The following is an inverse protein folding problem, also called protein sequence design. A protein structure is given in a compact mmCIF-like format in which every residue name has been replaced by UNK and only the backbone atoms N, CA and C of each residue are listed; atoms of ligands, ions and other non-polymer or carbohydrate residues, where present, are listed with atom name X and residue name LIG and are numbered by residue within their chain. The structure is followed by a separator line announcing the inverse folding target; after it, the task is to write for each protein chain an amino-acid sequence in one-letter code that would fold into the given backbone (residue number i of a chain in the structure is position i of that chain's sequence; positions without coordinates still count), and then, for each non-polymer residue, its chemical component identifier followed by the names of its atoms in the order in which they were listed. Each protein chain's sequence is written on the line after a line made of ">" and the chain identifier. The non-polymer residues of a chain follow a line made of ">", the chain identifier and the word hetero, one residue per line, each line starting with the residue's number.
data_IF_004657621639
#
_entry.id   IF_004657621639
#
_cell.length_a   1.000
_cell.length_b   1.000
_cell.length_c   1.000
_cell.angle_alpha   90.00
_cell.angle_beta   90.00
_cell.angle_gamma   90.00
#
_symmetry.space_group_name_H-M   'P 1'
#
loop_
_entity.id
_entity.type
_entity.pdbx_description
1 polymer ?
#
# COMPACT_ATOMS: atom_id res chain seq x y z
N UNK A 1 -9.29 -6.03 -16.88
CA UNK A 1 -10.68 -4.96 -17.12
C UNK A 1 -10.32 -3.73 -15.78
N UNK A 2 -10.14 -2.82 -16.42
CA UNK A 2 -9.17 -1.68 -15.68
C UNK A 2 -10.82 -1.23 -15.06
N UNK A 3 -10.99 -0.52 -14.01
CA UNK A 3 -11.89 0.05 -13.47
C UNK A 3 -10.92 1.74 -13.41
N UNK A 4 -10.92 2.19 -14.28
CA UNK A 4 -10.84 4.08 -14.37
C UNK A 4 -12.20 4.09 -13.38
N UNK A 5 -12.10 4.65 -12.05
CA UNK A 5 -12.50 5.35 -10.96
C UNK A 5 -12.39 6.54 -11.68
N UNK A 6 -13.89 7.18 -12.11
CA UNK A 6 -13.79 8.45 -12.78
C UNK A 6 -13.85 9.50 -11.59
N UNK A 7 -12.89 10.05 -11.29
CA UNK A 7 -12.42 11.74 -10.66
C UNK A 7 -13.37 12.37 -10.61
N UNK A 8 -14.62 12.22 -11.60
CA UNK A 8 -15.22 13.93 -12.15
C UNK A 8 -16.63 13.77 -11.14
N UNK A 9 -16.65 13.53 -10.22
CA UNK A 9 -17.52 13.76 -9.24
C UNK A 9 -17.27 15.55 -8.07
N UNK A 10 -15.75 15.63 -8.26
CA UNK A 10 -15.66 16.95 -7.43
C UNK A 10 -16.13 18.49 -8.25
N UNK A 11 -16.25 18.07 -9.48
CA UNK A 11 -16.83 19.38 -10.56
C UNK A 11 -18.09 20.12 -10.64
N UNK A 12 -18.67 19.32 -9.14
CA UNK A 12 -20.26 19.49 -9.80
C UNK A 12 -20.89 20.43 -8.71
N UNK A 13 -20.31 21.38 -8.17
CA UNK A 13 -20.73 22.23 -7.15
C UNK A 13 -20.53 23.40 -6.61
N UNK A 14 -20.36 24.42 -7.96
CA UNK A 14 -19.77 25.73 -7.85
C UNK A 14 -20.83 26.39 -8.42
N UNK A 15 -22.13 26.03 -9.12
CA UNK A 15 -23.15 27.11 -9.26
C UNK A 15 -24.33 27.35 -8.08
N UNK A 16 -23.94 27.30 -6.94
CA UNK A 16 -25.40 27.27 -6.02
C UNK A 16 -25.09 28.22 -4.70
N UNK A 17 -23.38 28.80 -4.41
CA UNK A 17 -23.39 29.69 -3.39
C UNK A 17 -23.06 31.07 -3.85
N UNK A 18 -23.51 31.76 -4.39
CA UNK A 18 -23.38 33.65 -4.52
C UNK A 18 -24.76 33.98 -3.49
N UNK A 19 -24.52 34.71 -2.28
CA UNK A 19 -25.40 35.41 -1.45
C UNK A 19 -26.03 36.01 -1.97
N UNK A 20 -27.29 35.39 -2.37
CA UNK A 20 -27.88 37.15 -2.64
C UNK A 20 -28.54 38.16 -1.81
N UNK A 21 -27.89 39.40 -2.06
CA UNK A 21 -28.31 40.35 -1.15
C UNK A 21 -26.80 40.95 -0.66
N UNK A 22 -26.24 41.49 -1.22
CA UNK A 22 -25.79 42.81 -0.43
C UNK A 22 -26.37 43.56 0.10
N UNK A 23 -26.98 43.57 1.38
CA UNK A 23 -27.70 44.77 1.79
C UNK A 23 -28.80 44.01 3.07
N UNK A 24 -28.00 44.25 4.74
CA UNK A 24 -28.79 44.05 6.02
C UNK A 24 -28.62 42.62 6.23
N UNK A 25 -27.94 42.30 6.98
CA UNK A 25 -28.04 41.51 8.16
C UNK A 25 -28.14 40.16 8.11
N UNK A 26 -27.91 39.21 7.41
CA UNK A 26 -28.34 37.36 7.76
C UNK A 26 -26.60 37.01 8.74
N UNK A 27 -26.94 36.14 9.98
CA UNK A 27 -25.80 35.56 10.76
C UNK A 27 -24.34 35.24 9.76
N UNK A 28 -23.56 35.81 9.36
CA UNK A 28 -22.33 35.07 9.01
C UNK A 28 -21.94 36.25 7.30
N UNK A 29 -22.85 37.34 7.54
CA UNK A 29 -22.05 38.40 6.60
C UNK A 29 -21.20 39.19 7.32
N UNK A 30 -19.77 39.95 7.00
CA UNK A 30 -19.79 40.87 6.95
C UNK A 30 -19.59 42.02 7.06
N UNK A 31 -19.65 43.25 8.51
CA UNK A 31 -20.92 44.35 8.07
C UNK A 31 -19.17 45.16 7.99
N UNK A 32 -19.26 45.08 6.36
CA UNK A 32 -18.25 46.32 6.22
C UNK A 32 -18.65 47.14 4.88
N UNK A 33 -18.26 48.54 5.64
CA UNK A 33 -19.08 50.04 5.23
C UNK A 33 -18.19 50.14 3.93
N UNK A 34 -19.01 50.66 2.78
CA UNK A 34 -18.00 51.42 1.82
C UNK A 34 -18.74 52.83 1.90
N UNK A 35 -17.95 53.38 2.15
CA UNK A 35 -18.21 55.21 2.17
C UNK A 35 -17.20 55.42 1.26
N UNK A 36 -16.06 55.54 0.87
CA UNK A 36 -15.53 55.94 -0.40
C UNK A 36 -16.12 55.77 -1.36
N UNK A 37 -16.07 56.52 -2.45
CA UNK A 37 -16.52 56.15 -3.98
C UNK A 37 -15.61 55.28 -5.12
N UNK A 38 -14.54 55.00 -4.90
CA UNK A 38 -14.10 54.30 -5.37
C UNK A 38 -14.17 52.57 -4.78
N UNK A 39 -14.64 52.96 -3.71
CA UNK A 39 -14.48 51.32 -3.35
C UNK A 39 -16.12 51.17 -3.97
N UNK A 40 -17.09 51.80 -3.63
CA UNK A 40 -18.51 51.54 -4.15
C UNK A 40 -18.42 51.30 -5.12
N UNK A 41 -17.76 51.73 -6.24
CA UNK A 41 -17.27 51.75 -7.52
C UNK A 41 -16.89 50.01 -7.83
N UNK A 42 -16.24 50.01 -7.17
CA UNK A 42 -15.02 48.61 -7.08
C UNK A 42 -16.49 47.17 -6.66
N UNK A 43 -17.15 47.13 -5.45
CA UNK A 43 -18.16 46.43 -5.82
C UNK A 43 -19.37 46.21 -6.88
N UNK A 44 -19.69 47.54 -7.12
CA UNK A 44 -20.51 47.19 -8.94
C UNK A 44 -19.81 46.41 -9.61
N UNK A 45 -19.01 46.61 -9.83
CA UNK A 45 -17.81 45.97 -10.92
C UNK A 45 -17.81 44.52 -10.40
N UNK A 46 -17.43 44.49 -8.98
CA UNK A 46 -17.85 42.61 -8.88
C UNK A 46 -18.65 42.05 -8.71
N UNK A 47 -20.05 42.33 -8.28
CA UNK A 47 -22.10 42.52 -9.18
C UNK A 47 -21.55 41.88 -10.21
N UNK A 48 -21.09 42.95 -11.04
CA UNK A 48 -21.33 42.50 -12.66
C UNK A 48 -20.53 41.56 -13.06
N UNK A 49 -19.14 41.54 -12.37
CA UNK A 49 -18.70 40.32 -12.83
C UNK A 49 -19.34 38.79 -12.07
N UNK A 50 -19.32 38.64 -11.18
CA UNK A 50 -20.44 37.76 -10.68
C UNK A 50 -21.67 37.48 -11.36
N UNK A 51 -22.40 38.26 -11.88
CA UNK A 51 -23.76 38.16 -12.62
C UNK A 51 -24.08 37.70 -13.93
N UNK A 52 -22.38 37.84 -14.43
CA UNK A 52 -22.41 37.24 -16.15
C UNK A 52 -21.70 35.68 -16.40
N UNK A 53 -22.47 35.29 -17.28
CA UNK A 53 -21.99 33.96 -17.76
C UNK A 53 -21.07 34.43 -18.73
N UNK A 54 -21.19 35.50 -19.04
CA UNK A 54 -20.16 36.13 -20.75
C UNK A 54 -18.95 36.49 -20.06
N UNK A 55 -17.65 35.72 -20.42
CA UNK A 55 -16.44 35.33 -19.81
C UNK A 55 -15.87 36.86 -20.03
N UNK A 56 -16.02 37.36 -21.62
CA UNK A 56 -15.72 38.87 -22.01
C UNK A 56 -15.87 39.54 -21.11
N UNK A 57 -17.20 40.12 -20.69
CA UNK A 57 -17.87 41.17 -19.54
C UNK A 57 -17.52 41.07 -18.39
N UNK A 58 -17.51 39.17 -17.93
CA UNK A 58 -16.76 38.91 -16.79
C UNK A 58 -15.41 39.68 -16.73
N UNK A 59 -14.30 39.56 -17.82
CA UNK A 59 -12.78 39.98 -17.62
C UNK A 59 -13.02 41.33 -17.54
N UNK A 60 -13.92 42.29 -18.38
CA UNK A 60 -14.00 43.45 -18.17
C UNK A 60 -14.64 43.88 -16.73
N UNK A 61 -15.54 43.51 -15.98
CA UNK A 61 -15.73 44.42 -15.16
C UNK A 61 -14.58 43.83 -13.92
N UNK A 62 -13.84 42.48 -13.72
CA UNK A 62 -13.06 42.57 -13.16
C UNK A 62 -11.65 43.64 -13.13
N UNK A 63 -11.21 43.83 -14.53
CA UNK A 63 -10.40 44.95 -15.02
C UNK A 63 -11.04 46.37 -13.94
N UNK A 64 -12.45 46.89 -14.38
CA UNK A 64 -13.08 47.62 -13.60
C UNK A 64 -13.09 47.31 -11.83
N UNK A 65 -13.14 46.55 -11.49
CA UNK A 65 -12.66 46.35 -9.92
C UNK A 65 -11.16 46.99 -9.85
N UNK A 66 -10.50 46.14 -10.28
CA UNK A 66 -9.02 46.61 -9.83
C UNK A 66 -8.36 47.56 -9.77
N UNK A 67 -9.64 48.60 -11.68
CA UNK A 67 -8.86 49.66 -11.26
C UNK A 67 -9.26 50.39 -9.94
N UNK A 68 -10.70 50.71 -9.84
CA UNK A 68 -10.91 51.39 -8.71
C UNK A 68 -10.75 50.72 -7.45
N UNK A 69 -10.21 49.76 -7.43
CA UNK A 69 -9.78 49.36 -5.77
C UNK A 69 -8.08 50.05 -5.37
N UNK A 70 -7.48 49.57 -7.14
CA UNK A 70 -6.10 50.85 -7.19
C UNK A 70 -6.01 51.75 -6.39
N UNK A 71 -6.89 53.03 -7.63
CA UNK A 71 -7.50 54.31 -7.04
C UNK A 71 -7.49 54.34 -5.47
N UNK A 72 -8.35 53.62 -4.63
CA UNK A 72 -8.90 53.84 -3.67
C UNK A 72 -7.10 53.68 -2.74
N UNK A 73 -6.32 53.17 -2.45
CA UNK A 73 -4.88 52.48 -2.45
C UNK A 73 -4.04 53.52 -2.67
N UNK A 74 -4.13 53.76 -3.88
CA UNK A 74 -3.56 55.34 -4.33
C UNK A 74 -3.77 56.56 -3.60
N UNK A 75 -5.50 56.22 -3.45
CA UNK A 75 -6.12 57.86 -3.05
C UNK A 75 -5.98 57.84 -1.24
N UNK A 76 -4.72 56.85 -0.51
CA UNK A 76 -4.71 56.90 0.62
C UNK A 76 -5.35 56.41 1.63
N UNK A 77 -5.89 54.92 0.96
CA UNK A 77 -7.26 54.09 1.89
C UNK A 77 -6.26 52.92 2.38
N UNK A 78 -5.28 52.82 2.29
CA UNK A 78 -4.35 51.54 2.45
C UNK A 78 -4.54 51.09 3.91
N UNK A 79 -5.22 51.71 4.69
CA UNK A 79 -5.66 50.87 5.96
C UNK A 79 -7.16 51.03 5.96
N UNK A 80 -7.63 51.26 4.99
CA UNK A 80 -9.17 51.26 5.20
C UNK A 80 -9.23 49.81 4.92
N UNK A 81 -10.35 48.62 5.62
CA UNK A 81 -10.21 47.15 5.51
C UNK A 81 -10.87 47.08 4.87
N UNK A 82 -12.11 47.70 4.10
CA UNK A 82 -13.10 47.37 2.85
C UNK A 82 -12.43 47.49 1.30
N UNK A 83 -10.85 48.33 1.47
CA UNK A 83 -10.28 48.03 0.60
C UNK A 83 -9.70 46.68 0.00
N UNK A 84 -9.56 46.12 1.19
CA UNK A 84 -8.71 45.00 1.58
C UNK A 84 -9.74 43.48 1.12
N UNK A 85 -10.81 44.00 1.80
CA UNK A 85 -11.69 42.55 1.66
C UNK A 85 -12.50 42.45 0.04
N UNK A 86 -12.31 43.96 -0.81
CA UNK A 86 -12.59 43.80 -2.01
C UNK A 86 -11.62 43.39 -2.91
N UNK A 87 -10.42 43.78 -2.85
CA UNK A 87 -9.07 43.02 -3.56
C UNK A 87 -9.43 41.66 -3.01
N UNK A 88 -9.55 41.03 -2.04
CA UNK A 88 -9.77 39.99 -2.19
C UNK A 88 -10.62 39.42 -2.74
N UNK A 89 -11.19 39.78 -2.52
CA UNK A 89 -13.35 38.77 -3.53
C UNK A 89 -12.53 39.11 -4.67
N UNK A 90 -12.08 40.42 -5.50
CA UNK A 90 -11.33 40.52 -6.16
C UNK A 90 -10.51 39.71 -7.47
N UNK A 91 -9.58 39.36 -6.51
CA UNK A 91 -8.09 38.15 -6.49
C UNK A 91 -8.51 36.73 -6.55
N UNK A 92 -9.68 36.43 -5.42
CA UNK A 92 -10.41 35.23 -5.46
C UNK A 92 -10.92 34.77 -7.08
N UNK A 93 -11.93 35.60 -7.26
CA UNK A 93 -12.49 35.42 -8.66
C UNK A 93 -11.59 35.73 -9.86
N UNK A 94 -10.75 36.62 -9.36
CA UNK A 94 -9.56 36.72 -10.87
C UNK A 94 -8.85 34.73 -11.03
N UNK A 95 -8.83 34.34 -9.37
CA UNK A 95 -8.02 33.04 -9.61
C UNK A 95 -6.32 33.31 -9.27
N UNK A 96 -6.04 34.97 -8.62
CA UNK A 96 -4.84 35.02 -7.84
C UNK A 96 -4.78 34.95 -6.75
N UNK A 97 -4.60 33.82 -6.19
CA UNK A 97 -4.64 32.92 -4.84
C UNK A 97 -3.56 33.23 -4.00
N UNK A 98 -2.69 34.55 -4.09
CA UNK A 98 -1.48 35.10 -3.57
C UNK A 98 -2.08 36.16 -2.94
N UNK A 99 -2.53 36.94 -3.98
CA UNK A 99 -3.02 38.00 -3.80
C UNK A 99 -4.60 38.18 -3.37
N UNK A 100 -5.52 37.11 -3.36
CA UNK A 100 -6.67 36.61 -2.28
C UNK A 100 -5.79 36.45 -1.02
N UNK A 101 -5.20 35.58 -0.22
CA UNK A 101 -4.44 35.25 0.69
C UNK A 101 -3.72 36.36 1.17
N UNK A 102 -3.11 37.64 0.82
CA UNK A 102 -2.72 39.01 1.27
C UNK A 102 -3.95 39.59 1.89
N UNK A 103 -4.98 39.85 0.77
CA UNK A 103 -5.87 40.67 1.02
C UNK A 103 -6.98 40.23 2.42
N UNK A 104 -7.02 39.36 2.45
CA UNK A 104 -7.92 38.54 3.40
C UNK A 104 -7.14 38.45 4.43
N UNK A 105 -5.95 38.62 4.78
CA UNK A 105 -5.06 38.01 6.02
C UNK A 105 -5.45 39.67 6.49
N UNK A 106 -4.83 40.77 5.52
CA UNK A 106 -5.37 42.24 6.41
C UNK A 106 -6.84 42.35 6.79
N UNK A 107 -7.71 42.37 5.86
CA UNK A 107 -8.63 42.26 6.21
C UNK A 107 -9.36 41.05 7.54
N UNK A 108 -9.05 40.12 7.97
CA UNK A 108 -9.38 39.37 9.04
C UNK A 108 -8.29 40.32 10.15
N UNK A 109 -7.42 40.88 10.09
CA UNK A 109 -6.56 41.37 11.03
C UNK A 109 -7.10 42.47 11.44
N UNK A 110 -7.92 42.95 10.72
CA UNK A 110 -8.32 44.95 11.02
C UNK A 110 -10.05 44.39 11.29
N UNK A 111 -10.78 43.12 10.94
CA UNK A 111 -12.00 42.70 11.49
C UNK A 111 -12.49 41.31 11.29
N UNK A 112 -12.22 41.05 12.39
CA UNK A 112 -11.82 39.22 12.50
C UNK A 112 -13.70 38.55 12.31
N UNK A 113 -14.41 39.91 12.99
CA UNK A 113 -15.98 39.41 12.45
C UNK A 113 -16.13 38.91 10.93
N UNK A 114 -15.31 39.08 10.39
CA UNK A 114 -15.32 39.03 9.11
C UNK A 114 -14.83 37.89 8.88
N UNK A 115 -14.36 36.98 9.10
CA UNK A 115 -13.46 35.69 8.95
C UNK A 115 -14.55 34.18 7.97
N UNK A 116 -15.82 34.29 8.62
CA UNK A 116 -16.82 33.05 8.65
C UNK A 116 -16.92 33.99 7.18
N UNK A 117 -17.03 34.84 6.39
CA UNK A 117 -17.68 35.37 4.98
C UNK A 117 -16.36 34.66 4.24
N UNK A 118 -15.29 35.17 4.99
CA UNK A 118 -14.04 35.49 4.13
C UNK A 118 -13.74 33.80 3.78
N UNK A 119 -13.63 32.58 4.07
CA UNK A 119 -14.00 31.63 4.38
C UNK A 119 -14.40 30.80 3.22
N UNK A 120 -15.43 31.53 3.05
CA UNK A 120 -15.93 30.99 1.77
C UNK A 120 -15.34 31.27 0.66
N UNK A 121 -15.10 32.65 0.49
CA UNK A 121 -14.04 33.56 -0.68
C UNK A 121 -12.54 32.84 -0.88
N UNK A 122 -12.37 32.00 0.24
CA UNK A 122 -10.91 31.70 0.48
C UNK A 122 -10.81 29.96 -0.13
N UNK A 123 -11.95 29.14 0.08
CA UNK A 123 -12.11 27.86 -0.35
C UNK A 123 -12.79 28.16 -1.91
N UNK A 124 -13.28 29.16 -2.48
CA UNK A 124 -13.36 29.17 -3.94
C UNK A 124 -12.14 29.39 -4.58
N UNK A 125 -11.32 30.21 -4.29
CA UNK A 125 -9.91 30.16 -4.82
C UNK A 125 -8.91 28.87 -4.54
N UNK A 126 -9.39 28.64 -3.43
CA UNK A 126 -8.85 27.64 -3.05
C UNK A 126 -8.41 25.91 -3.72
N UNK A 127 -10.34 25.89 -4.45
CA UNK A 127 -10.49 25.10 -5.14
C UNK A 127 -9.68 25.06 -7.02
N UNK A 128 -9.24 26.30 -7.32
CA UNK A 128 -8.91 26.61 -8.43
C UNK A 128 -6.90 26.53 -8.20
N UNK A 129 -6.29 26.89 -7.17
CA UNK A 129 -5.15 27.05 -6.42
C UNK A 129 -4.54 25.47 -6.29
N UNK A 130 -5.90 24.21 -5.98
CA UNK A 130 -5.00 22.84 -5.63
C UNK A 130 -5.54 22.43 -6.96
N UNK A 131 -6.40 22.86 -7.69
CA UNK A 131 -6.37 21.84 -9.12
C UNK A 131 -5.27 22.40 -9.89
N UNK A 132 -4.76 23.81 -10.27
CA UNK A 132 -3.29 23.83 -10.76
C UNK A 132 -2.65 23.22 -10.12
N UNK A 133 -2.18 22.68 -8.50
CA UNK A 133 -1.67 21.71 -7.92
C UNK A 133 -2.23 20.56 -9.08
N UNK A 134 -2.82 19.79 -8.92
CA UNK A 134 -2.98 18.33 -9.15
C UNK A 134 -2.87 17.92 -11.01
N UNK A 135 -2.72 19.69 -11.53
CA UNK A 135 -2.58 19.63 -13.12
C UNK A 135 -0.85 19.77 -13.28
N UNK A 136 -0.04 20.27 -11.99
CA UNK A 136 1.40 20.34 -11.93
C UNK A 136 1.89 18.70 -12.04
N UNK A 137 0.89 17.92 -11.00
CA UNK A 137 1.27 16.30 -10.95
C UNK A 137 1.21 15.36 -11.99
N UNK A 138 0.12 15.94 -13.14
CA UNK A 138 -0.73 14.98 -14.34
C UNK A 138 0.88 15.39 -15.14
N UNK A 139 1.59 16.40 -15.49
CA UNK A 139 2.39 17.03 -16.19
C UNK A 139 3.80 16.46 -15.26
N UNK A 140 3.98 15.78 -14.00
CA UNK A 140 5.42 15.89 -13.44
C UNK A 140 5.82 17.00 -12.87
N UNK A 141 5.48 17.80 -13.21
CA UNK A 141 5.98 19.52 -12.59
C UNK A 141 5.64 19.40 -11.26
N UNK A 142 6.76 18.80 -10.30
CA UNK A 142 6.68 18.44 -8.87
C UNK A 142 6.70 19.35 -8.22
N UNK A 143 7.57 20.84 -8.19
CA UNK A 143 7.73 21.53 -7.35
C UNK A 143 6.62 22.39 -7.95
N UNK A 144 6.30 23.31 -9.07
CA UNK A 144 4.71 23.79 -9.28
C UNK A 144 3.62 23.20 -8.77
N UNK A 145 3.52 21.98 -8.19
CA UNK A 145 2.37 20.90 -7.88
C UNK A 145 2.58 21.08 -6.11
N UNK A 146 3.78 21.04 -5.47
CA UNK A 146 4.44 21.53 -4.26
C UNK A 146 3.44 23.10 -4.10
N UNK A 147 3.92 23.98 -4.97
CA UNK A 147 4.24 25.46 -4.47
C UNK A 147 3.01 25.56 -4.68
N UNK A 148 1.72 25.26 -5.76
CA UNK A 148 0.62 25.71 -5.77
C UNK A 148 -0.40 24.63 -4.45
N UNK A 149 0.12 23.90 -3.34
CA UNK A 149 -0.79 22.86 -2.88
C UNK A 149 -0.52 23.54 -1.49
N UNK A 150 0.73 23.98 -1.44
CA UNK A 150 1.11 24.92 0.00
C UNK A 150 0.33 26.39 0.23
N UNK A 151 0.19 27.22 -1.30
CA UNK A 151 -0.99 28.19 -1.26
C UNK A 151 -2.32 27.52 -0.64
N UNK A 152 -2.36 26.41 -1.52
CA UNK A 152 -3.96 25.80 -1.23
C UNK A 152 -3.89 25.77 0.50
N UNK A 153 -2.89 25.14 0.98
CA UNK A 153 -2.92 25.08 2.22
C UNK A 153 -2.89 26.71 3.46
N UNK A 154 -2.31 27.33 2.39
CA UNK A 154 -2.21 28.69 3.35
C UNK A 154 -3.81 29.66 2.93
N UNK A 155 -4.35 29.10 2.29
CA UNK A 155 -6.09 29.58 1.81
C UNK A 155 -6.89 29.43 2.62
N UNK A 156 -6.86 27.35 2.84
CA UNK A 156 -8.37 27.02 3.10
C UNK A 156 -7.52 25.86 3.84
N UNK A 157 -7.25 25.54 4.99
CA UNK A 157 -6.87 24.85 6.07
C UNK A 157 -7.67 23.37 6.36
N UNK A 158 -9.20 23.79 6.24
CA UNK A 158 -10.43 22.75 6.33
C UNK A 158 -9.94 21.85 5.56
N UNK A 159 -9.93 22.18 4.25
CA UNK A 159 -9.75 20.77 3.81
C UNK A 159 -8.68 20.06 3.48
N UNK A 160 -8.61 18.68 3.26
CA UNK A 160 -7.46 17.88 3.61
C UNK A 160 -6.62 17.62 2.06
N UNK A 161 -7.57 17.81 1.05
CA UNK A 161 -6.73 17.44 -0.10
C UNK A 161 -5.55 17.91 -0.68
N UNK A 162 -5.06 19.17 -0.61
CA UNK A 162 -3.43 19.59 -0.71
C UNK A 162 -2.85 19.14 0.30
N UNK A 163 -2.62 18.67 1.60
CA UNK A 163 -1.89 18.17 1.96
C UNK A 163 -1.92 16.59 2.13
N UNK A 164 -2.79 16.06 1.30
CA UNK A 164 -3.02 14.97 0.81
C UNK A 164 -1.63 14.85 -0.07
N UNK A 165 -1.91 15.50 -0.77
CA UNK A 165 -1.01 15.49 -2.27
C UNK A 165 -0.05 16.18 -2.28
N UNK A 166 0.54 16.97 -1.26
CA UNK A 166 1.52 16.78 -0.57
C UNK A 166 2.53 16.11 -0.35
N UNK A 167 1.65 15.30 0.55
CA UNK A 167 2.12 14.38 1.34
C UNK A 167 2.66 12.82 0.38
N UNK A 168 1.77 12.61 -0.86
CA UNK A 168 1.89 11.80 -2.51
C UNK A 168 3.26 12.23 -2.78
N UNK A 169 3.11 13.56 -3.01
CA UNK A 169 4.55 14.10 -3.35
C UNK A 169 5.86 13.79 -2.82
N UNK A 170 5.73 14.63 -1.68
CA UNK A 170 7.07 13.92 -1.25
C UNK A 170 7.43 12.20 -0.75
N UNK A 171 6.44 11.48 -0.58
CA UNK A 171 6.46 9.81 -0.30
C UNK A 171 7.45 9.51 -2.19
N UNK A 172 7.17 10.51 -2.85
CA UNK A 172 7.18 9.77 -4.38
C UNK A 172 8.81 10.45 -4.48
N UNK A 173 9.37 11.28 -3.65
CA UNK A 173 10.79 11.60 -3.67
C UNK A 173 11.51 11.77 -2.58
N UNK A 174 10.95 10.27 -1.89
CA UNK A 174 11.54 9.74 -1.10
C UNK A 174 12.06 10.10 0.52
N UNK A 175 11.48 11.55 0.43
CA UNK A 175 11.42 12.63 1.89
C UNK A 175 10.04 12.14 2.65
N UNK A 176 10.90 11.02 3.40
CA UNK A 176 9.67 10.34 4.65
C UNK A 176 9.11 11.70 5.49
N UNK A 177 9.73 12.18 6.16
CA UNK A 177 9.88 13.36 7.09
C UNK A 177 8.68 13.99 6.56
N UNK A 178 8.52 14.39 5.65
CA UNK A 178 7.88 15.73 5.02
C UNK A 178 6.47 14.76 4.50
N UNK A 179 6.21 13.73 4.29
CA UNK A 179 5.14 12.79 3.74
C UNK A 179 4.54 12.68 5.12
N UNK A 180 5.28 12.37 6.46
CA UNK A 180 4.55 12.09 7.20
C UNK A 180 3.59 13.13 7.81
N UNK A 181 4.45 14.15 7.95
CA UNK A 181 3.77 15.60 8.60
C UNK A 181 2.37 16.06 7.16
N UNK A 182 2.53 15.66 6.47
CA UNK A 182 1.92 16.03 5.59
C UNK A 182 0.39 15.02 5.46
N UNK A 183 0.77 13.81 5.40
CA UNK A 183 -0.25 12.75 5.47
C UNK A 183 -1.21 12.50 6.87
N UNK A 184 -0.43 13.06 7.95
CA UNK A 184 -1.08 13.20 9.13
C UNK A 184 -1.74 14.57 9.30
N UNK A 185 -1.09 15.60 8.66
CA UNK A 185 -1.93 16.57 8.87
C UNK A 185 -3.38 16.58 8.16
N UNK A 186 -3.22 15.54 7.18
CA UNK A 186 -4.73 15.20 5.77
C UNK A 186 -5.03 14.64 6.60
N UNK A 187 -4.85 13.42 7.22
CA UNK A 187 -5.76 12.51 7.89
C UNK A 187 -6.58 13.34 9.36
N UNK A 188 -5.63 14.13 9.67
CA UNK A 188 -6.33 14.65 11.25
C UNK A 188 -7.85 16.01 10.32
N UNK A 189 -7.70 16.43 9.67
CA UNK A 189 -8.50 17.27 9.47
C UNK A 189 -9.62 16.60 8.67
N UNK A 190 -9.29 15.43 7.67
CA UNK A 190 -10.66 14.48 7.29
C UNK A 190 -11.23 13.42 8.62
N UNK A 191 -10.96 13.88 9.42
CA UNK A 191 -10.70 12.68 10.93
C UNK A 191 -12.28 13.19 11.11
N UNK A 192 -13.46 11.90 10.96
CA UNK A 192 -15.12 12.39 11.08
C UNK A 192 -15.76 12.87 9.92
N UNK A 193 -15.08 13.29 8.95
CA UNK A 193 -15.94 13.88 7.98
C UNK A 193 -16.38 12.89 7.01
N UNK A 194 -17.50 12.62 6.66
CA UNK A 194 -18.15 11.19 5.49
C UNK A 194 -17.36 11.95 3.99
N UNK A 195 -17.51 13.02 4.42
CA UNK A 195 -17.02 13.67 2.42
C UNK A 195 -15.78 13.59 2.32
N UNK A 196 -14.60 13.36 3.87
CA UNK A 196 -12.99 13.30 3.19
C UNK A 196 -13.03 11.62 3.46
N UNK A 197 -13.66 10.86 3.65
CA UNK A 197 -13.53 9.63 4.29
C UNK A 197 -12.03 8.60 3.68
N UNK A 198 -12.30 8.58 2.20
CA UNK A 198 -11.57 8.37 1.54
C UNK A 198 -9.91 8.97 1.87
N UNK A 199 -9.79 10.23 2.00
CA UNK A 199 -8.61 11.04 2.36
C UNK A 199 -8.38 10.51 3.49
N UNK A 200 -8.90 10.12 4.84
CA UNK A 200 -8.44 10.15 6.08
C UNK A 200 -7.83 8.53 6.17
N UNK A 201 -9.10 7.42 5.21
CA UNK A 201 -8.24 6.15 5.11
C UNK A 201 -6.87 5.99 4.70
N UNK A 202 -7.04 6.77 3.54
CA UNK A 202 -5.18 6.66 2.86
C UNK A 202 -4.49 7.44 3.31
N UNK A 203 -4.75 8.25 3.94
CA UNK A 203 -3.27 9.74 4.94
C UNK A 203 -3.11 8.20 6.16
N UNK A 204 -3.85 7.88 6.76
CA UNK A 204 -3.78 6.93 7.80
C UNK A 204 -2.88 5.46 7.62
N UNK A 205 -3.38 4.90 6.34
CA UNK A 205 -2.55 4.00 5.59
C UNK A 205 -1.32 4.19 5.23
N UNK A 206 -0.84 5.54 4.56
CA UNK A 206 0.22 5.96 4.19
C UNK A 206 1.53 6.25 5.20
N UNK A 207 1.15 7.09 6.37
CA UNK A 207 1.82 7.01 7.45
C UNK A 207 1.84 5.35 7.90
N UNK A 208 1.06 4.62 8.39
CA UNK A 208 1.74 3.24 9.11
C UNK A 208 2.38 2.57 7.96
N UNK A 209 2.51 2.53 6.58
CA UNK A 209 3.20 2.33 5.38
C UNK A 209 4.88 2.85 5.32
N UNK A 210 5.16 4.03 5.42
CA UNK A 210 6.13 5.22 5.72
C UNK A 210 6.68 4.65 7.19
N UNK A 211 5.98 4.39 8.31
CA UNK A 211 6.75 4.46 9.70
C UNK A 211 7.32 2.73 9.91
N UNK A 212 6.58 2.02 8.89
CA UNK A 212 7.17 0.49 8.24
C UNK A 212 8.24 0.23 7.50
N UNK A 213 8.30 1.07 6.62
CA UNK A 213 9.95 1.34 5.58
C UNK A 213 10.90 1.98 6.38
N UNK A 214 10.58 2.76 7.54
CA UNK A 214 12.12 3.40 8.42
C UNK A 214 12.16 2.67 9.23
N UNK A 215 11.46 1.63 9.71
CA UNK A 215 11.44 0.14 10.72
C UNK A 215 11.35 0.77 12.02
N UNK A 216 10.26 1.95 12.02
CA UNK A 216 9.94 2.83 13.31
C UNK A 216 8.64 2.02 13.57
N UNK A 217 8.83 0.85 14.44
CA UNK A 217 7.76 -0.09 14.38
C UNK A 217 6.71 0.40 15.33
N UNK A 218 7.15 0.58 16.50
CA UNK A 218 5.96 1.04 17.55
C UNK A 218 4.91 2.19 16.79
N UNK A 219 5.68 3.28 15.99
CA UNK A 219 4.55 4.31 15.52
C UNK A 219 3.79 3.15 14.50
N UNK A 220 4.44 2.28 13.58
CA UNK A 220 3.69 1.66 12.73
C UNK A 220 2.58 0.92 13.02
N UNK A 221 2.92 0.02 14.15
CA UNK A 221 2.24 -0.51 14.72
C UNK A 221 0.96 0.33 15.11
N UNK A 222 0.72 1.54 16.13
CA UNK A 222 0.02 2.65 16.16
C UNK A 222 -0.86 3.01 15.23
N UNK A 223 0.06 3.54 14.03
CA UNK A 223 -0.93 3.58 12.88
C UNK A 223 -1.58 2.82 11.95
N UNK A 224 -1.04 1.28 11.95
CA UNK A 224 -2.31 0.29 11.33
C UNK A 224 -2.99 0.27 12.29
N UNK A 225 -3.02 -0.02 13.97
CA UNK A 225 -4.12 0.38 14.57
C UNK A 225 -5.19 0.77 14.44
N UNK A 226 -4.81 2.31 13.79
CA UNK A 226 -5.75 3.21 13.75
C UNK A 226 -6.50 2.66 12.59
N UNK A 227 -5.78 2.36 11.17
CA UNK A 227 -6.49 1.93 10.00
C UNK A 227 -7.09 0.87 10.63
N UNK A 228 -7.15 -0.16 10.70
CA UNK A 228 -7.85 -1.35 11.24
C UNK A 228 -9.03 -0.94 11.94
N UNK A 229 -8.94 0.30 12.74
CA UNK A 229 -10.33 0.71 13.30
C UNK A 229 -11.38 1.50 11.58
N UNK A 230 -10.79 1.60 10.86
CA UNK A 230 -11.33 2.58 9.76
C UNK A 230 -11.75 0.80 8.84
N UNK A 231 -10.38 0.13 8.29
CA UNK A 231 -10.59 -1.04 7.46
C UNK A 231 -10.52 -2.58 8.22
N UNK A 232 -11.20 -2.92 9.04
CA UNK A 232 -10.81 -4.46 10.19
C UNK A 232 -10.38 -5.09 9.57
N UNK A 233 -11.01 -5.63 8.29
CA UNK A 233 -10.77 -6.91 7.77
C UNK A 233 -10.16 -6.73 6.37
N UNK A 234 -9.41 -5.82 6.25
CA UNK A 234 -8.02 -5.67 4.99
C UNK A 234 -7.23 -5.90 5.41
N UNK A 235 -6.63 -7.42 4.65
CA UNK A 235 -5.71 -8.02 4.80
C UNK A 235 -4.21 -7.13 5.28
N UNK A 236 -3.83 -6.15 4.14
CA UNK A 236 -2.88 -5.38 4.13
C UNK A 236 -2.83 -4.68 5.38
N UNK A 237 -4.00 -4.40 6.19
CA UNK A 237 -3.70 -3.81 7.28
C UNK A 237 -3.45 -4.76 8.21
N UNK A 238 -4.35 -5.35 8.58
CA UNK A 238 -3.96 -6.52 8.88
C UNK A 238 -2.88 -7.35 9.67
N UNK A 239 -1.80 -7.91 8.37
CA UNK A 239 -0.46 -7.77 7.97
C UNK A 239 -0.13 -7.02 8.58
N UNK A 240 0.23 -6.01 8.17
CA UNK A 240 1.14 -4.76 8.23
C UNK A 240 1.56 -4.80 9.59
N UNK A 241 -0.20 -4.10 10.55
CA UNK A 241 -0.27 -4.43 12.32
C UNK A 241 0.86 -5.51 12.74
N UNK A 242 0.09 -7.03 12.32
CA UNK A 242 0.98 -8.20 13.72
C UNK A 242 2.51 -7.87 12.92
N UNK A 243 2.79 -7.91 11.97
CA UNK A 243 4.19 -7.14 11.70
C UNK A 243 4.82 -6.33 12.48
N UNK A 244 4.31 -5.32 12.37
CA UNK A 244 4.81 -4.13 12.84
C UNK A 244 4.92 -4.14 14.76
N UNK A 245 3.90 -4.80 15.30
CA UNK A 245 3.77 -5.49 16.83
C UNK A 245 4.97 -6.55 17.01
N UNK A 246 5.05 -7.39 16.22
CA UNK A 246 6.65 -8.45 16.43
C UNK A 246 7.50 -7.87 16.34
N UNK A 247 7.55 -6.34 15.53
CA UNK A 247 9.17 -5.82 15.18
C UNK A 247 9.21 -4.97 16.15
N UNK A 248 8.57 -4.37 16.98
CA UNK A 248 8.66 -3.55 17.80
C UNK A 248 8.11 -4.52 19.66
N UNK A 249 8.39 -5.61 19.32
CA UNK A 249 8.96 -6.69 20.65
C UNK A 249 7.24 -7.01 21.28
N UNK A 250 5.80 -6.53 21.01
CA UNK A 250 4.97 -6.80 21.04
C UNK A 250 4.45 -8.11 20.85
N UNK A 251 4.75 -9.59 21.11
CA UNK A 251 4.14 -10.57 20.49
C UNK A 251 3.29 -11.49 20.80
N UNK A 252 2.66 -10.53 22.17
CA UNK A 252 1.58 -11.24 22.21
C UNK A 252 0.24 -10.49 21.66
N UNK A 253 0.19 -9.19 21.35
CA UNK A 253 -0.60 -8.67 20.31
C UNK A 253 -0.62 -9.07 19.09
N UNK A 254 0.74 -9.25 18.32
CA UNK A 254 1.10 -10.00 17.47
C UNK A 254 -0.02 -11.46 17.08
N UNK A 255 0.47 -12.32 17.83
CA UNK A 255 0.24 -13.48 18.16
C UNK A 255 -1.94 -12.77 17.79
N UNK A 256 -2.42 -12.90 18.63
CA UNK A 256 -3.60 -12.35 18.92
C UNK A 256 -4.01 -12.03 17.48
N UNK A 257 -3.25 -11.00 16.61
CA UNK A 257 -3.67 -10.73 15.31
C UNK A 257 -3.69 -11.61 14.41
N UNK A 258 -2.79 -12.43 14.45
CA UNK A 258 -2.17 -14.03 13.66
C UNK A 258 -3.14 -14.68 13.68
N UNK A 259 -3.47 -14.88 15.00
CA UNK A 259 -4.88 -15.30 15.23
C UNK A 259 -6.40 -15.69 13.97
N UNK A 260 -6.73 -14.33 14.33
CA UNK A 260 -7.71 -13.78 13.75
C UNK A 260 -7.78 -13.62 12.56
N UNK A 261 -6.42 -13.78 11.65
CA UNK A 261 -6.28 -13.92 10.14
C UNK A 261 -6.68 -15.31 9.80
N UNK A 262 -5.62 -16.26 10.95
CA UNK A 262 -5.90 -17.46 10.67
C UNK A 262 -7.23 -18.30 11.34
N UNK A 263 -8.20 -17.48 11.64
CA UNK A 263 -9.50 -18.01 11.74
C UNK A 263 -10.30 -18.04 10.99
N UNK A 264 -10.14 -16.93 9.75
CA UNK A 264 -10.16 -16.56 8.56
C UNK A 264 -9.91 -17.01 6.96
N UNK A 265 -8.69 -18.31 7.30
CA UNK A 265 -7.90 -18.52 6.81
C UNK A 265 -9.00 -19.17 5.23
N UNK A 266 -10.26 -19.82 5.59
CA UNK A 266 -11.41 -20.30 4.83
C UNK A 266 -11.22 -19.43 3.92
N UNK A 267 -11.14 -18.39 3.88
CA UNK A 267 -11.40 -17.24 2.91
C UNK A 267 -10.68 -16.54 2.61
N UNK A 268 -9.12 -16.93 2.68
CA UNK A 268 -7.89 -16.37 1.88
C UNK A 268 -7.96 -17.06 0.73
N UNK A 269 -6.90 -16.41 -0.05
CA UNK A 269 -6.29 -17.40 -0.92
C UNK A 269 -4.93 -18.09 -0.58
N UNK A 270 -4.76 -19.35 -0.94
CA UNK A 270 -3.75 -20.12 -0.45
C UNK A 270 -2.62 -19.46 -0.33
N UNK A 271 -1.98 -18.80 -1.66
CA UNK A 271 -0.65 -17.95 -1.67
C UNK A 271 -0.57 -16.62 -0.50
N UNK A 272 -1.41 -16.63 0.25
CA UNK A 272 -1.91 -15.32 0.92
C UNK A 272 -1.37 -16.20 2.66
N UNK A 273 -2.34 -17.34 2.73
CA UNK A 273 -1.52 -17.81 3.87
C UNK A 273 -0.50 -18.41 3.85
N UNK A 274 0.13 -19.08 2.38
CA UNK A 274 1.93 -19.19 2.79
C UNK A 274 2.73 -17.71 2.92
N UNK A 275 2.05 -16.52 2.60
CA UNK A 275 2.87 -15.61 2.63
C UNK A 275 2.77 -15.12 4.29
N UNK A 276 1.82 -15.42 5.02
CA UNK A 276 1.55 -15.16 6.02
C UNK A 276 2.61 -16.14 6.93
N UNK A 277 2.46 -17.34 6.67
CA UNK A 277 3.65 -18.46 7.49
C UNK A 277 4.98 -17.59 6.81
N UNK A 278 5.44 -17.16 5.80
CA UNK A 278 6.51 -16.89 5.87
C UNK A 278 7.00 -15.81 6.55
N UNK A 279 6.65 -14.78 6.82
CA UNK A 279 6.48 -13.38 7.66
C UNK A 279 6.79 -14.12 8.71
N UNK A 280 5.70 -15.33 9.18
CA UNK A 280 5.85 -15.56 10.91
C UNK A 280 7.01 -16.57 10.99
N UNK A 281 7.47 -17.21 10.40
CA UNK A 281 8.66 -17.81 10.61
C UNK A 281 10.04 -16.96 10.54
N UNK A 282 10.02 -16.00 9.62
CA UNK A 282 11.10 -14.75 9.11
C UNK A 282 11.15 -14.23 11.24
N UNK A 283 10.06 -14.16 11.83
CA UNK A 283 10.22 -13.42 12.69
C UNK A 283 9.94 -14.76 13.91
N UNK A 284 10.79 -15.43 14.37
CA UNK A 284 10.91 -16.45 15.04
C UNK A 284 9.29 -16.99 15.57
N UNK A 285 8.35 -16.71 14.84
CA UNK A 285 6.62 -17.32 15.72
C UNK A 285 6.48 -18.86 14.63
N UNK A 286 7.64 -20.14 14.52
CA UNK A 286 7.38 -20.98 13.95
C UNK A 286 6.37 -21.95 14.19
N UNK A 287 5.34 -22.15 15.51
CA UNK A 287 4.21 -22.90 15.93
C UNK A 287 2.93 -21.72 14.74
N UNK A 288 2.84 -20.76 14.78
CA UNK A 288 1.80 -19.89 13.80
C UNK A 288 2.25 -19.60 12.24
N UNK A 289 3.58 -19.97 12.29
CA UNK A 289 3.95 -20.69 11.03
C UNK A 289 3.58 -21.76 10.27
N UNK A 290 3.87 -22.71 11.06
CA UNK A 290 3.53 -24.28 11.18
C UNK A 290 2.20 -24.41 10.60
N UNK A 291 1.04 -23.33 11.47
CA UNK A 291 -0.62 -23.67 11.48
C UNK A 291 -0.87 -23.28 10.05
N UNK A 292 -0.37 -21.66 9.44
CA UNK A 292 -0.44 -21.11 8.41
C UNK A 292 0.19 -21.48 7.31
N UNK A 293 0.40 -22.55 6.93
CA UNK A 293 1.33 -23.18 5.78
C UNK A 293 0.19 -24.90 6.37
N UNK A 294 -0.16 -25.25 6.70
CA UNK A 294 -1.06 -26.05 6.78
C UNK A 294 -2.10 -25.60 6.41
N UNK A 295 -3.03 -24.97 7.38
CA UNK A 295 -4.38 -24.03 6.38
C UNK A 295 -4.07 -24.13 4.71
N UNK A 296 -3.02 -23.22 4.23
CA UNK A 296 -2.63 -23.43 2.97
C UNK A 296 -2.60 -24.92 2.09
N UNK A 297 -2.18 -25.61 2.76
CA UNK A 297 -1.62 -27.19 2.38
C UNK A 297 -3.07 -28.00 2.54
N UNK A 298 -3.91 -27.26 3.08
CA UNK A 298 -5.13 -28.14 2.99
C UNK A 298 -5.89 -27.60 1.32
N UNK A 299 -5.82 -26.47 1.26
CA UNK A 299 -6.41 -26.27 -0.16
C UNK A 299 -5.57 -26.42 -1.47
N UNK A 300 -4.11 -26.06 -1.47
CA UNK A 300 -3.10 -26.58 -2.39
C UNK A 300 -2.11 -27.66 -1.59
N UNK A 301 -2.32 -28.79 -1.64
CA UNK A 301 -1.93 -29.74 -0.95
C UNK A 301 -0.75 -30.36 -1.68
N UNK A 302 0.14 -29.72 -2.99
CA UNK A 302 1.25 -29.85 -3.77
C UNK A 302 1.92 -29.05 -3.66
N UNK A 303 1.63 -27.89 -3.32
CA UNK A 303 2.29 -26.57 -3.14
C UNK A 303 3.97 -26.71 -3.10
N UNK A 304 4.97 -26.72 -3.33
CA UNK A 304 6.31 -27.99 -3.19
C UNK A 304 6.64 -26.25 -2.21
N UNK A 305 6.82 -25.45 -2.28
CA UNK A 305 7.47 -24.02 -1.24
C UNK A 305 6.22 -24.51 -0.02
N UNK A 306 4.83 -24.34 0.34
CA UNK A 306 4.65 -24.58 1.06
C UNK A 306 4.52 -25.88 2.19
N UNK A 307 5.07 -26.93 1.73
CA UNK A 307 5.66 -28.18 1.75
C UNK A 307 7.01 -27.68 2.89
N UNK A 308 7.57 -27.42 1.98
CA UNK A 308 9.26 -27.31 2.06
C UNK A 308 9.17 -26.33 3.41
N UNK A 309 8.49 -25.48 3.63
CA UNK A 309 8.70 -24.16 4.67
C UNK A 309 7.44 -24.74 5.87
N UNK A 310 6.56 -25.76 5.39
CA UNK A 310 6.08 -26.84 6.72
C UNK A 310 7.08 -27.47 7.54
N UNK A 311 7.59 -28.28 6.49
CA UNK A 311 9.18 -28.80 7.14
C UNK A 311 10.11 -28.07 7.90
N UNK A 312 9.99 -27.11 7.16
CA UNK A 312 11.31 -25.98 7.97
C UNK A 312 10.58 -25.52 8.86
N UNK A 313 9.53 -24.95 9.43
CA UNK A 313 8.52 -24.44 10.78
C UNK A 313 8.39 -25.68 11.87
N UNK A 314 8.19 -26.92 11.19
CA UNK A 314 8.86 -27.91 12.31
C UNK A 314 10.10 -28.39 12.89
N UNK A 315 10.84 -28.45 12.00
CA UNK A 315 12.96 -28.72 12.03
C UNK A 315 12.65 -27.55 13.06
N UNK A 316 12.47 -26.41 13.30
CA UNK A 316 12.96 -25.50 14.02
C UNK A 316 12.36 -25.15 15.25
N UNK A 317 10.68 -26.22 15.31
CA UNK A 317 10.07 -26.03 17.10
C UNK A 317 10.42 -27.34 17.01
N UNK A 318 11.42 -28.39 16.91
CA UNK A 318 11.62 -29.55 16.93
C UNK A 318 13.30 -29.23 17.36
N UNK A 319 13.88 -28.16 17.05
CA UNK A 319 15.26 -27.84 17.20
C UNK A 319 15.11 -27.11 19.20
N UNK A 320 14.23 -26.17 18.86
CA UNK A 320 13.81 -25.35 20.00
C UNK A 320 13.18 -26.05 21.36
N UNK A 321 12.88 -27.10 21.17
CA UNK A 321 11.99 -27.96 21.90
C UNK A 321 13.42 -28.43 22.61
N UNK A 322 14.36 -29.11 21.45
CA UNK A 322 15.26 -29.70 22.12
C UNK A 322 16.69 -29.22 22.43
N UNK A 323 16.70 -27.90 22.44
CA UNK A 323 17.24 -26.77 22.69
C UNK A 323 16.94 -26.40 25.19
N UNK A 324 15.25 -26.76 24.62
CA UNK A 324 14.67 -26.67 26.15
C UNK A 324 14.39 -27.58 27.00
N UNK A 325 15.39 -28.56 26.45
CA UNK A 325 15.08 -30.21 26.78
C UNK A 325 13.94 -31.30 26.91
N UNK A 326 13.00 -30.56 26.38
CA UNK A 326 11.75 -30.97 25.98
C UNK A 326 11.30 -32.44 24.87
N UNK A 327 11.89 -33.40 25.39
CA UNK A 327 11.64 -34.46 24.65
C UNK A 327 11.00 -35.04 24.08
N UNK A 328 9.48 -34.68 24.79
CA UNK A 328 7.94 -35.08 24.15
C UNK A 328 7.62 -34.36 23.01
N UNK A 329 8.52 -32.83 23.02
CA UNK A 329 7.61 -31.90 22.59
C UNK A 329 8.21 -31.96 20.93
N UNK A 330 10.10 -32.19 21.32
CA UNK A 330 10.56 -32.75 19.60
C UNK A 330 10.48 -33.81 19.27
N UNK A 331 9.74 -35.01 20.00
CA UNK A 331 9.12 -36.23 18.83
C UNK A 331 7.33 -35.57 18.67
N UNK A 332 6.87 -35.00 18.86
CA UNK A 332 5.68 -34.32 18.45
C UNK A 332 5.70 -33.98 17.32
N UNK A 333 6.93 -32.85 16.96
CA UNK A 333 7.10 -32.21 16.01
C UNK A 333 7.93 -32.84 15.09
N UNK A 334 8.84 -33.80 15.32
CA UNK A 334 9.30 -34.68 14.43
C UNK A 334 7.99 -35.55 13.71
N UNK A 335 7.48 -35.79 14.55
CA UNK A 335 6.25 -37.13 14.09
C UNK A 335 4.96 -36.12 13.12
N UNK A 336 5.18 -34.92 13.00
CA UNK A 336 4.48 -33.91 12.31
C UNK A 336 5.19 -33.39 10.84
N UNK A 337 6.55 -33.58 11.12
CA UNK A 337 7.53 -33.33 10.55
C UNK A 337 7.81 -34.10 9.11
N UNK A 338 7.92 -35.39 9.87
CA UNK A 338 7.79 -36.98 8.72
C UNK A 338 7.39 -36.79 7.58
N UNK A 339 5.36 -36.89 7.55
CA UNK A 339 4.47 -37.43 7.08
C UNK A 339 4.98 -35.75 5.84
N UNK A 340 5.25 -34.69 6.48
CA UNK A 340 5.65 -33.36 5.21
C UNK A 340 6.48 -33.31 4.70
N UNK A 341 7.65 -34.16 4.95
CA UNK A 341 8.72 -34.59 5.02
C UNK A 341 8.29 -35.40 3.37
N UNK A 342 7.71 -36.22 3.57
CA UNK A 342 7.66 -37.47 2.69
C UNK A 342 6.77 -36.84 1.59
N UNK A 343 5.14 -36.65 1.69
CA UNK A 343 5.06 -35.33 1.19
C UNK A 343 5.85 -34.09 -0.28
N UNK A 344 6.48 -33.62 0.56
CA UNK A 344 7.63 -32.79 0.10
C UNK A 344 8.38 -33.64 -1.23
N UNK A 345 8.49 -34.78 -0.80
CA UNK A 345 9.73 -35.70 -1.46
C UNK A 345 8.70 -36.30 -2.65
N UNK A 346 7.35 -36.58 -2.92
CA UNK A 346 6.55 -36.57 -4.04
C UNK A 346 6.65 -35.93 -4.70
N UNK A 347 6.45 -34.63 -4.37
CA UNK A 347 6.45 -33.22 -5.36
C UNK A 347 7.84 -33.00 -5.78
N UNK A 348 8.78 -33.11 -4.98
CA UNK A 348 10.48 -32.71 -5.72
C UNK A 348 11.66 -33.59 -5.22
N UNK A 349 11.82 -35.31 -5.84
CA UNK A 349 11.72 -36.63 -5.21
C UNK A 349 13.58 -36.53 -5.93
N UNK A 350 13.85 -35.59 -6.67
CA UNK A 350 15.78 -35.49 -6.98
C UNK A 350 16.05 -34.42 -6.34
N UNK A 351 15.71 -33.75 -5.36
CA UNK A 351 16.34 -32.80 -4.33
C UNK A 351 16.94 -33.33 -3.27
N UNK A 352 18.12 -33.17 -3.48
CA UNK A 352 18.75 -33.82 -2.27
C UNK A 352 18.76 -33.40 -0.36
N UNK A 353 18.22 -31.88 -0.64
CA UNK A 353 18.16 -31.61 0.72
C UNK A 353 16.78 -32.09 0.83
N UNK A 354 15.79 -32.38 0.48
CA UNK A 354 14.23 -32.99 0.59
C UNK A 354 14.74 -34.31 1.47
N UNK A 355 15.99 -34.86 0.74
CA UNK A 355 15.98 -35.78 1.15
C UNK A 355 16.50 -36.27 2.76
N UNK A 356 17.65 -35.63 2.86
CA UNK A 356 18.07 -35.37 3.95
C UNK A 356 17.25 -34.54 4.90
N UNK A 357 16.17 -33.75 4.82
CA UNK A 357 14.76 -33.53 5.68
C UNK A 357 14.16 -34.48 5.84
N UNK A 358 14.14 -35.42 5.26
CA UNK A 358 13.41 -36.94 6.08
C UNK A 358 14.07 -37.15 7.02
N UNK A 359 15.97 -37.60 6.76
CA UNK A 359 16.44 -38.19 7.51
C UNK A 359 16.54 -37.55 8.89
N UNK A 360 16.44 -36.29 8.66
CA UNK A 360 16.80 -34.88 9.72
C UNK A 360 15.58 -35.63 10.89
N UNK A 361 14.18 -35.67 10.17
CA UNK A 361 13.08 -36.20 10.96
C UNK A 361 12.92 -37.63 11.48
N UNK A 362 14.03 -38.62 10.96
CA UNK A 362 13.92 -39.89 11.74
C UNK A 362 14.90 -39.26 12.63
N UNK A 363 16.17 -38.96 12.96
CA UNK A 363 17.16 -38.34 13.83
C UNK A 363 16.13 -38.25 14.80
N UNK A 364 15.81 -36.82 14.46
CA UNK A 364 15.02 -36.37 16.00
C UNK A 364 13.71 -37.19 16.46
N UNK A 365 13.39 -38.23 15.75
CA UNK A 365 12.60 -39.60 16.23
C UNK A 365 13.26 -40.52 17.37
N UNK A 366 14.54 -40.12 16.80
CA UNK A 366 15.47 -41.24 17.38
C UNK A 366 15.63 -42.65 16.75
N UNK A 367 15.15 -42.78 15.53
CA UNK A 367 14.84 -43.98 14.64
C UNK A 367 16.43 -43.70 13.54
N UNK A 368 17.94 -44.35 14.40
CA UNK A 368 19.02 -44.13 13.88
C UNK A 368 19.25 -44.98 12.56
N UNK A 369 18.55 -46.26 12.71
CA UNK A 369 18.39 -46.77 11.36
C UNK A 369 17.95 -46.81 10.32
N UNK A 370 16.78 -45.96 10.67
CA UNK A 370 16.12 -44.73 8.97
C UNK A 370 16.90 -44.36 8.77
N UNK A 371 17.22 -43.41 10.16
CA UNK A 371 18.69 -42.03 9.20
C UNK A 371 19.49 -42.45 8.63
N UNK A 372 20.27 -43.48 8.63
CA UNK A 372 21.28 -44.25 8.28
C UNK A 372 20.71 -44.66 6.59
N UNK A 373 19.75 -45.21 6.55
CA UNK A 373 19.15 -45.59 4.96
C UNK A 373 18.74 -44.36 4.25
N UNK A 374 18.11 -43.40 4.68
CA UNK A 374 17.91 -41.75 3.89
C UNK A 374 18.93 -41.17 3.80
N UNK A 375 20.03 -40.71 5.07
CA UNK A 375 21.74 -40.96 4.60
C UNK A 375 22.23 -41.44 3.91
N UNK A 376 22.12 -42.44 3.36
CA UNK A 376 22.66 -43.26 2.38
C UNK A 376 22.44 -42.65 1.12
N UNK A 377 20.68 -42.62 1.09
CA UNK A 377 19.96 -43.23 -0.19
C UNK A 377 20.51 -41.42 -0.45
N UNK A 378 20.77 -40.44 -0.16
CA UNK A 378 21.41 -38.98 -0.57
C UNK A 378 22.13 -38.79 -1.04
N UNK A 379 23.47 -39.51 -0.44
CA UNK A 379 24.75 -39.98 -0.44
C UNK A 379 24.43 -40.35 -2.05
N UNK A 380 23.99 -41.28 -2.29
CA UNK A 380 23.62 -42.56 -3.19
C UNK A 380 23.30 -41.56 -4.62
N UNK A 381 22.43 -40.61 -4.29
CA UNK A 381 22.39 -39.43 -5.61
C UNK A 381 22.98 -39.30 -7.11
N UNK A 382 22.94 -40.02 -8.03
CA UNK A 382 24.22 -39.42 -9.20
C UNK A 382 23.92 -38.08 -9.65
N UNK A 383 22.42 -37.15 -9.78
CA UNK A 383 22.36 -36.20 -10.19
C UNK A 383 21.14 -35.57 -8.99
N UNK A 384 20.80 -33.87 -9.15
CA UNK A 384 20.27 -33.03 -8.31
C UNK A 384 19.54 -32.57 -9.36
N UNK A 385 17.98 -32.49 -9.02
CA UNK A 385 17.10 -31.47 -9.64
C UNK A 385 16.82 -29.91 -8.57
N UNK A 386 17.47 -28.83 -9.02
CA UNK A 386 17.18 -27.92 -8.02
C UNK A 386 15.76 -26.75 -8.74
N UNK A 387 14.94 -26.94 -8.19
CA UNK A 387 13.89 -25.84 -8.94
C UNK A 387 14.28 -24.49 -7.87
N UNK A 388 14.51 -23.73 -8.93
CA UNK A 388 14.97 -22.30 -8.46
C UNK A 388 13.50 -21.43 -8.15
N UNK A 389 12.65 -21.33 -9.28
CA UNK A 389 11.33 -20.66 -9.23
C UNK A 389 10.24 -21.81 -9.61
N UNK A 390 9.45 -21.13 -8.98
CA UNK A 390 7.77 -21.98 -9.27
C UNK A 390 6.58 -20.80 -9.36
N UNK A 391 6.06 -20.57 -10.04
CA UNK A 391 5.23 -19.45 -10.23
C UNK A 391 3.74 -19.98 -11.00
N UNK A 392 2.83 -18.91 -10.90
CA UNK A 392 1.97 -18.79 -11.24
C UNK A 392 2.41 -17.92 -12.69
N UNK A 393 1.90 -17.87 -13.85
CA UNK A 393 2.35 -16.95 -15.29
C UNK A 393 0.33 -16.79 -15.93
N UNK A 394 0.58 -15.55 -16.17
CA UNK A 394 -0.56 -15.37 -17.36
C UNK A 394 -0.90 -16.80 -18.37
N UNK A 395 -2.31 -17.64 -17.91
CA UNK A 395 -2.15 -18.80 -18.29
C UNK A 395 -1.77 -19.92 -18.53
N UNK A 396 -1.12 -20.21 -17.06
CA UNK A 396 -0.22 -20.76 -17.29
C UNK A 396 0.57 -21.04 -15.88
N UNK A 397 1.75 -21.73 -15.71
CA UNK A 397 2.83 -21.65 -14.91
C UNK A 397 4.27 -21.49 -15.51
N UNK A 398 5.10 -21.06 -14.69
CA UNK A 398 6.50 -20.87 -15.17
C UNK A 398 7.48 -21.98 -14.14
N UNK A 399 8.29 -22.79 -14.40
CA UNK A 399 9.16 -23.43 -13.66
C UNK A 399 10.50 -23.18 -13.76
N UNK A 400 11.59 -22.29 -13.65
CA UNK A 400 12.90 -22.73 -13.39
C UNK A 400 13.93 -23.49 -12.74
N UNK A 401 14.76 -23.89 -13.17
CA UNK A 401 15.46 -24.97 -12.47
C UNK A 401 16.68 -25.34 -13.06
N UNK A 402 17.51 -26.14 -12.43
CA UNK A 402 18.89 -26.78 -12.50
C UNK A 402 19.19 -28.14 -12.63
N UNK A 403 20.02 -28.99 -13.27
CA UNK A 403 19.66 -30.46 -13.10
C UNK A 403 21.44 -30.65 -13.00
N UNK A 404 22.18 -30.84 -11.73
CA UNK A 404 23.30 -30.75 -11.44
C UNK A 404 24.16 -32.41 -11.32
N UNK A 405 24.73 -33.07 -11.77
CA UNK A 405 26.22 -33.85 -11.60
C UNK A 405 26.48 -33.75 -10.57
N UNK A 406 26.50 -34.84 -9.33
CA UNK A 406 26.76 -34.92 -8.51
C UNK A 406 28.18 -36.12 -8.08
N UNK A 407 28.14 -36.61 -9.26
CA UNK A 407 29.75 -37.60 -9.66
C UNK A 407 30.66 -36.85 -10.46
N UNK A 408 31.95 -37.49 -9.64
CA UNK A 408 33.32 -37.53 -10.68
C UNK A 408 33.38 -37.90 -11.42
N UNK A 409 31.86 -38.68 -12.12
CA UNK A 409 32.14 -38.90 -13.72
C UNK A 409 30.83 -38.68 -14.15
N UNK A 410 30.74 -38.51 -15.54
CA UNK A 410 29.68 -38.46 -16.20
C UNK A 410 27.85 -38.83 -15.87
N UNK A 411 27.38 -38.45 -15.98
CA UNK A 411 25.75 -39.19 -14.96
C UNK A 411 25.04 -38.83 -16.54
N UNK A 412 24.60 -39.99 -16.63
CA UNK A 412 23.57 -40.33 -17.39
C UNK A 412 21.80 -39.84 -16.51
N UNK A 413 21.35 -38.75 -17.05
CA UNK A 413 19.90 -38.43 -16.53
C UNK A 413 19.11 -38.58 -17.20
N UNK A 414 18.24 -39.55 -16.77
CA UNK A 414 16.79 -39.81 -17.54
C UNK A 414 16.11 -38.86 -17.74
N UNK A 415 14.92 -39.07 -18.16
CA UNK A 415 14.15 -38.30 -19.20
C UNK A 415 13.54 -37.36 -17.57
N UNK A 416 12.92 -36.42 -17.18
CA UNK A 416 12.47 -35.75 -16.31
C UNK A 416 11.16 -35.11 -16.44
N UNK A 417 9.80 -36.00 -16.08
CA UNK A 417 8.87 -35.24 -16.35
C UNK A 417 8.12 -34.71 -15.22
N UNK A 418 7.29 -33.59 -15.87
CA UNK A 418 7.18 -32.53 -14.91
C UNK A 418 5.34 -32.14 -14.96
N UNK A 419 4.55 -33.00 -14.02
CA UNK A 419 3.51 -32.87 -14.00
C UNK A 419 2.51 -31.80 -13.73
N UNK A 420 2.39 -30.59 -14.32
CA UNK A 420 1.66 -29.53 -13.38
C UNK A 420 -0.21 -29.71 -13.12
N UNK A 421 -0.13 -29.30 -11.78
CA UNK A 421 -1.63 -29.48 -11.10
C UNK A 421 -2.84 -28.70 -10.90
N UNK A 422 -3.56 -28.79 -10.77
CA UNK A 422 -4.77 -28.16 -10.56
C UNK A 422 -4.81 -27.83 -8.93
N UNK A 423 -5.95 -27.28 -8.26
CA UNK A 423 -5.86 -27.53 -6.85
C UNK A 423 -6.19 -28.90 -5.79
N UNK A 424 -6.97 -29.60 -7.11
CA UNK A 424 -7.39 -30.55 -6.37
C UNK A 424 -6.50 -32.18 -6.63
N UNK A 425 -4.98 -31.69 -7.48
CA UNK A 425 -4.21 -32.52 -7.69
C UNK A 425 -4.36 -32.99 -8.94
N UNK A 426 -5.04 -33.06 -10.14
CA UNK A 426 -5.32 -33.49 -11.30
C UNK A 426 -4.72 -32.85 -12.80
N UNK A 427 -3.68 -33.17 -12.73
CA UNK A 427 -2.92 -32.93 -14.20
C UNK A 427 -3.63 -32.28 -15.35
N UNK A 428 -2.94 -31.22 -15.22
CA UNK A 428 -3.46 -30.27 -16.13
C UNK A 428 -2.58 -30.01 -17.43
N UNK A 429 -1.65 -30.16 -17.22
CA UNK A 429 -0.26 -29.92 -18.39
C UNK A 429 0.86 -30.76 -17.88
N UNK A 430 1.90 -31.62 -18.66
CA UNK A 430 3.00 -32.31 -19.05
C UNK A 430 3.51 -31.33 -19.81
N UNK A 431 5.40 -30.97 -19.18
CA UNK A 431 6.01 -31.24 -19.85
C UNK A 431 7.34 -31.99 -19.69
N UNK A 432 8.40 -32.25 -20.49
CA UNK A 432 9.58 -33.38 -20.24
C UNK A 432 11.03 -32.63 -20.74
N UNK A 433 11.55 -32.76 -19.62
CA UNK A 433 13.08 -32.10 -19.71
C UNK A 433 13.36 -33.95 -20.52
N UNK A 434 14.37 -33.79 -21.60
CA UNK A 434 14.92 -35.16 -22.48
C UNK A 434 15.64 -35.47 -21.66
N UNK A 435 16.11 -36.69 -21.69
CA UNK A 435 16.94 -37.56 -21.34
C UNK A 435 18.31 -37.26 -21.61
N UNK A 436 19.74 -36.88 -20.89
CA UNK A 436 20.76 -36.11 -21.39
C UNK A 436 21.78 -36.39 -20.44
N UNK A 437 23.36 -36.50 -21.35
CA UNK A 437 24.36 -36.98 -20.06
C UNK A 437 25.19 -35.86 -19.43
N UNK A 438 25.35 -35.72 -18.58
CA UNK A 438 25.83 -34.23 -17.47
C UNK A 438 27.02 -34.73 -17.45
N UNK A 439 28.45 -34.15 -17.91
CA UNK A 439 29.57 -34.35 -17.63
C UNK A 439 29.84 -33.69 -16.10
N UNK A 440 31.24 -34.24 -15.57
CA UNK A 440 31.53 -34.21 -13.99
C UNK A 440 31.56 -32.36 -13.89
N UNK A 441 31.13 -32.46 -12.36
CA UNK A 441 30.84 -30.78 -11.72
C UNK A 441 29.47 -29.74 -13.00
N UNK A 442 29.04 -30.79 -14.01
CA UNK A 442 28.08 -30.16 -15.01
C UNK A 442 26.94 -29.70 -14.68
N UNK A 443 26.55 -28.27 -15.20
CA UNK A 443 24.92 -28.34 -14.29
C UNK A 443 24.09 -27.79 -16.16
N UNK A 444 22.87 -27.81 -16.00
CA UNK A 444 22.20 -27.85 -16.94
C UNK A 444 21.15 -27.65 -16.68
N UNK A 445 20.64 -25.99 -16.99
CA UNK A 445 19.34 -25.10 -16.56
C UNK A 445 18.30 -25.77 -17.61
N UNK A 446 17.18 -25.00 -17.07
CA UNK A 446 15.79 -25.74 -17.57
C UNK A 446 14.70 -24.57 -17.40
N UNK A 447 13.45 -24.28 -18.11
CA UNK A 447 12.71 -23.73 -18.48
C UNK A 447 11.64 -24.28 -19.01
N UNK A 448 10.68 -24.21 -18.13
CA UNK A 448 9.11 -24.84 -18.29
C UNK A 448 8.09 -23.61 -18.27
N UNK A 449 7.41 -23.97 -19.41
CA UNK A 449 6.23 -23.03 -19.11
C UNK A 449 4.96 -23.21 -20.23
N UNK A 450 4.47 -24.31 -19.06
CA UNK A 450 3.15 -24.76 -19.40
C UNK A 450 1.88 -24.33 -19.81
N UNK A 451 0.72 -24.06 -20.63
CA UNK A 451 -0.17 -23.50 -21.23
C UNK A 451 -1.13 -24.29 -19.91
N UNK A 452 -2.37 -23.65 -19.81
CA UNK A 452 -3.27 -24.49 -18.58
C UNK A 452 -3.97 -23.66 -17.74
N UNK A 453 -5.29 -23.12 -17.79
CA UNK A 453 -6.00 -22.45 -16.73
C UNK A 453 -6.02 -22.90 -15.57
N UNK A 454 -6.15 -22.61 -14.17
CA UNK A 454 -6.30 -23.25 -12.60
C UNK A 454 -4.60 -24.15 -12.17
N UNK A 455 -3.50 -24.19 -13.30
CA UNK A 455 -2.40 -24.17 -12.74
C UNK A 455 -1.73 -23.61 -11.63
N UNK A 456 -1.66 -24.50 -10.02
CA UNK A 456 -1.69 -24.10 -9.07
C UNK A 456 -0.24 -24.64 -8.40
N UNK A 457 0.40 -26.01 -8.97
CA UNK A 457 1.71 -26.57 -8.61
C UNK A 457 2.15 -27.30 -9.51
N UNK A 458 3.07 -28.32 -9.22
CA UNK A 458 4.10 -28.87 -9.64
C UNK A 458 4.51 -30.23 -9.06
N UNK A 459 4.66 -31.27 -10.21
CA UNK A 459 5.55 -32.37 -9.22
C UNK A 459 6.14 -33.06 -10.35
N UNK A 460 6.97 -33.70 -10.10
CA UNK A 460 7.71 -34.06 -11.28
C UNK A 460 8.19 -36.23 -10.92
N UNK A 461 8.20 -36.89 -12.03
CA UNK A 461 8.55 -37.84 -12.31
C UNK A 461 10.28 -38.22 -13.01
N UNK A 462 10.79 -39.12 -12.76
CA UNK A 462 12.18 -39.27 -13.26
C UNK A 462 12.11 -40.88 -14.02
N UNK A 463 12.40 -40.90 -14.96
CA UNK A 463 11.99 -42.09 -16.26
C UNK A 463 13.43 -43.57 -15.79
#
# INVERSE_FOLDING_TARGET
>A
MSKQASLAAVGALVLGLVPSAWGQGEAGQCDIKTTHFAVTRAVLYIQNATGTEDTLKRREALEGARRSLTEALQGGLAEDPSVWYFMGIYYALSGDGEGADSAFDKTEAAMPGCKEDISQYRQVVWARVANQGIEGMRNNDYERAKDRFRLANELYQDDPTASFYLGTIFATEDNADSALHYYKLAARIAAGDTAHAEIHEKSVQNVARIYEVLEEWDSAATWFGEYRKIRPDDPEGLTGHARSLLAAGDTTGAIQLYDSILARADQMDPLDLFRVGVSLFRTDNAGLAAKAFELGLERNPYYRNGLFNLVNAYFQLAQDAQGKQLPDSVRVYASRMLPAAHRLREVDPQNQQVVRLIAAAYQLLGNDDSTDVWLRRANQMTYQVEVQLGREAPGGYEVVGTISNLRSQATNVPAITFEFLNSEGQVVATETISAQTIEPNGIKQFQLTPSGEGIVAWRYKTG
#
